data_IF_571488868982
#
_entry.id   IF_571488868982
#
_cell.length_a   1.000
_cell.length_b   1.000
_cell.length_c   1.000
_cell.angle_alpha   90.00
_cell.angle_beta   90.00
_cell.angle_gamma   90.00
#
_symmetry.space_group_name_H-M   'P 1'
#
loop_
_entity.id
_entity.type
_entity.pdbx_description
1 polymer ?
#
# COMPACT_ATOMS: atom_id res chain seq x y z
N UNK A 1 7.43 -19.52 6.84
CA UNK A 1 7.00 -19.24 5.75
C UNK A 1 5.72 -19.04 5.75
N UNK A 2 5.35 -17.61 5.08
CA UNK A 2 3.85 -16.87 5.31
C UNK A 2 3.43 -17.44 4.03
N UNK A 3 1.98 -18.55 4.29
CA UNK A 3 1.89 -19.31 2.73
C UNK A 3 0.65 -17.89 2.45
N UNK A 4 1.55 -17.79 0.70
CA UNK A 4 1.21 -16.60 0.30
C UNK A 4 -0.16 -17.02 -0.36
N UNK A 5 -1.51 -15.74 0.22
CA UNK A 5 -2.61 -16.12 -0.16
C UNK A 5 -3.09 -16.18 -1.25
N UNK A 6 -3.60 -16.88 -1.88
CA UNK A 6 -3.65 -17.19 -3.31
C UNK A 6 -4.89 -16.32 -3.74
N UNK A 7 -4.55 -14.98 -5.01
CA UNK A 7 -5.59 -14.11 -4.93
C UNK A 7 -6.94 -14.50 -5.42
N UNK A 8 -8.08 -14.00 -4.98
CA UNK A 8 -9.13 -14.87 -5.05
C UNK A 8 -10.01 -15.14 -6.40
N UNK A 9 -9.91 -16.17 -6.68
CA UNK A 9 -10.60 -16.92 -8.32
C UNK A 9 -12.34 -16.09 -7.86
N UNK A 10 -12.18 -15.19 -9.25
CA UNK A 10 -13.80 -14.34 -9.49
C UNK A 10 -14.62 -15.31 -10.18
N UNK A 11 -14.03 -16.18 -10.80
CA UNK A 11 -14.95 -17.26 -11.83
C UNK A 11 -15.88 -18.02 -11.10
N UNK A 12 -16.19 -18.05 -10.40
CA UNK A 12 -17.06 -18.80 -8.80
C UNK A 12 -17.89 -17.86 -8.46
N UNK A 13 -17.74 -16.67 -8.57
CA UNK A 13 -18.68 -15.29 -8.02
C UNK A 13 -19.91 -15.11 -8.87
N UNK A 14 -20.84 -15.08 -8.35
CA UNK A 14 -21.77 -14.75 -9.15
C UNK A 14 -21.90 -13.56 -9.57
N UNK A 15 -22.95 -13.18 -11.01
CA UNK A 15 -22.67 -11.91 -11.69
C UNK A 15 -23.26 -10.57 -11.20
N UNK A 16 -23.83 -10.63 -10.30
CA UNK A 16 -24.53 -9.67 -9.33
C UNK A 16 -23.29 -9.26 -8.71
N UNK A 17 -22.77 -10.00 -7.71
CA UNK A 17 -21.83 -9.73 -6.36
C UNK A 17 -20.40 -8.88 -7.55
N UNK A 18 -20.17 -9.30 -8.70
CA UNK A 18 -18.96 -8.90 -9.77
C UNK A 18 -19.83 -7.27 -10.00
N UNK A 19 -20.90 -7.06 -10.58
CA UNK A 19 -21.67 -5.93 -10.94
C UNK A 19 -21.18 -4.59 -9.78
N UNK A 20 -21.81 -5.52 -8.55
CA UNK A 20 -22.12 -4.38 -7.30
C UNK A 20 -20.54 -3.97 -6.69
N UNK A 21 -19.77 -5.27 -7.10
CA UNK A 21 -17.97 -4.95 -6.49
C UNK A 21 -17.60 -3.94 -7.22
N UNK A 22 -17.70 -4.07 -8.97
CA UNK A 22 -17.59 -2.92 -9.73
C UNK A 22 -17.93 -1.48 -9.64
N UNK A 23 -19.48 -1.46 -9.29
CA UNK A 23 -19.49 -0.07 -9.07
C UNK A 23 -19.32 0.12 -8.08
N UNK A 24 -19.05 -0.43 -6.40
CA UNK A 24 -18.66 0.22 -5.53
C UNK A 24 -17.29 0.74 -5.10
N UNK A 25 -16.15 0.06 -6.42
CA UNK A 25 -14.87 0.29 -6.92
C UNK A 25 -15.06 1.79 -7.33
N UNK A 26 -16.22 1.59 -8.47
CA UNK A 26 -15.81 3.16 -9.24
C UNK A 26 -16.26 4.21 -8.40
N UNK A 27 -17.53 4.23 -7.51
CA UNK A 27 -17.85 4.87 -5.90
C UNK A 27 -17.03 5.55 -5.38
N UNK A 28 -15.83 4.58 -4.61
CA UNK A 28 -14.74 4.81 -3.77
C UNK A 28 -13.93 5.62 -4.52
N UNK A 29 -13.14 5.03 -5.74
CA UNK A 29 -12.62 5.91 -6.53
C UNK A 29 -12.88 7.35 -6.81
N UNK A 30 -13.74 7.19 -7.62
CA UNK A 30 -14.29 8.73 -8.09
C UNK A 30 -14.65 9.89 -7.12
N UNK A 31 -15.82 9.29 -6.47
CA UNK A 31 -16.87 10.15 -5.44
C UNK A 31 -15.99 10.57 -4.05
N UNK A 32 -15.54 9.22 -3.36
CA UNK A 32 -14.89 9.33 -2.17
C UNK A 32 -12.94 9.33 -2.39
N UNK A 33 -12.59 9.76 -3.89
CA UNK A 33 -11.05 9.92 -4.41
C UNK A 33 -10.18 9.24 -3.38
N UNK A 34 -10.14 7.81 -3.31
CA UNK A 34 -9.47 6.92 -2.89
C UNK A 34 -8.16 6.78 -3.59
N UNK A 35 -6.70 6.34 -3.09
CA UNK A 35 -5.54 6.21 -3.99
C UNK A 35 -6.09 4.94 -4.74
N UNK A 36 -5.48 4.48 -5.91
CA UNK A 36 -5.38 3.33 -6.39
C UNK A 36 -4.84 1.78 -5.54
N UNK A 37 -4.24 2.20 -4.63
CA UNK A 37 -3.66 1.03 -3.62
C UNK A 37 -4.72 0.95 -2.90
N UNK A 38 -5.55 1.84 -2.36
CA UNK A 38 -6.72 1.80 -1.45
C UNK A 38 -7.63 1.23 -1.92
N UNK A 39 -8.50 1.28 -3.48
CA UNK A 39 -8.75 0.60 -4.34
C UNK A 39 -8.59 -0.86 -4.21
N UNK A 40 -7.47 -1.10 -4.97
CA UNK A 40 -7.44 -2.36 -4.82
C UNK A 40 -7.40 -3.29 -3.34
N UNK A 41 -6.87 -2.71 -2.49
CA UNK A 41 -6.88 -3.19 -1.14
C UNK A 41 -8.48 -3.73 -0.90
N UNK A 42 -9.37 -2.75 -0.98
CA UNK A 42 -10.56 -2.86 -0.73
C UNK A 42 -11.08 -4.36 -1.68
N UNK A 43 -10.80 -3.89 -3.10
CA UNK A 43 -11.18 -5.15 -3.99
C UNK A 43 -10.99 -6.84 -3.07
N UNK A 44 -9.54 -6.58 -3.08
CA UNK A 44 -8.86 -7.94 -2.53
C UNK A 44 -10.07 -8.32 -1.14
N UNK A 45 -9.95 -7.54 -0.42
CA UNK A 45 -11.07 -7.74 1.00
C UNK A 45 -12.21 -8.23 0.54
N UNK A 46 -13.31 -7.33 -0.50
CA UNK A 46 -14.25 -7.67 -1.03
C UNK A 46 -14.57 -8.93 -1.35
N UNK A 47 -13.61 -9.58 -2.49
CA UNK A 47 -13.10 -10.45 -3.41
C UNK A 47 -13.16 -11.70 -2.37
N UNK A 48 -12.25 -11.50 -1.56
CA UNK A 48 -12.11 -12.71 -0.79
C UNK A 48 -13.21 -12.82 0.74
N UNK A 49 -14.49 -11.39 0.65
CA UNK A 49 -15.21 -11.78 1.44
C UNK A 49 -16.77 -12.39 0.85
N UNK A 50 -16.64 -12.01 -0.68
CA UNK A 50 -17.70 -12.43 -1.49
C UNK A 50 -17.38 -14.25 -1.82
N UNK A 51 -16.09 -14.94 -1.80
CA UNK A 51 -15.82 -16.00 -2.17
C UNK A 51 -16.31 -16.96 -0.70
N UNK A 52 -15.98 -16.11 0.24
CA UNK A 52 -16.65 -16.69 1.51
C UNK A 52 -18.20 -16.99 1.85
N UNK A 53 -18.87 -15.96 1.40
CA UNK A 53 -20.53 -15.58 1.41
C UNK A 53 -20.83 -17.32 0.68
N UNK A 54 -20.12 -17.46 -0.82
CA UNK A 54 -20.85 -18.30 -2.03
C UNK A 54 -20.66 -19.27 -1.42
N UNK A 55 -19.17 -19.87 -0.73
CA UNK A 55 -18.97 -21.10 -0.71
C UNK A 55 -18.81 -21.62 0.84
N UNK A 56 -18.67 -20.88 1.76
CA UNK A 56 -18.64 -21.38 2.73
C UNK A 56 -20.32 -20.69 3.35
N UNK A 57 -21.35 -19.77 3.49
CA UNK A 57 -22.32 -19.16 4.22
C UNK A 57 -23.37 -19.85 3.42
N UNK A 58 -23.40 -20.03 1.79
CA UNK A 58 -24.12 -20.32 0.99
C UNK A 58 -25.35 -19.18 0.52
N UNK A 59 -24.46 -17.79 0.38
CA UNK A 59 -25.13 -16.69 -0.09
C UNK A 59 -24.92 -16.29 -1.34
N UNK A 60 -25.88 -15.94 -1.94
CA UNK A 60 -25.58 -15.64 -3.44
C UNK A 60 -26.32 -14.20 -3.90
N UNK A 61 -27.07 -13.90 -2.84
CA UNK A 61 -27.89 -12.58 -2.49
C UNK A 61 -27.23 -11.42 -1.49
N UNK A 62 -26.86 -10.26 -1.51
CA UNK A 62 -26.15 -9.46 -1.09
C UNK A 62 -27.20 -8.93 0.62
N UNK A 63 -28.53 -8.82 -0.38
CA UNK A 63 -29.75 -8.57 0.96
C UNK A 63 -29.98 -9.60 1.71
N UNK A 64 -29.25 -10.78 1.18
CA UNK A 64 -29.69 -11.66 2.17
C UNK A 64 -28.14 -12.27 3.36
N UNK A 65 -27.47 -11.03 3.04
CA UNK A 65 -26.44 -11.25 4.83
C UNK A 65 -26.86 -10.84 5.58
N UNK A 66 -26.34 -11.33 6.80
CA UNK A 66 -26.87 -11.29 8.39
C UNK A 66 -25.38 -11.02 8.93
N UNK A 67 -25.40 -9.98 10.35
CA UNK A 67 -23.64 -9.79 11.14
C UNK A 67 -23.80 -11.06 11.26
N UNK A 68 -24.22 -12.52 11.42
CA UNK A 68 -23.52 -13.35 11.88
C UNK A 68 -22.65 -13.90 10.86
N UNK A 69 -23.06 -13.58 9.68
CA UNK A 69 -22.84 -13.99 7.98
C UNK A 69 -21.11 -13.20 8.21
N UNK A 70 -20.98 -11.96 8.61
CA UNK A 70 -19.56 -11.32 8.69
C UNK A 70 -19.23 -11.53 9.66
N UNK A 71 -19.55 -12.11 10.82
CA UNK A 71 -18.83 -12.43 12.16
C UNK A 71 -18.10 -13.56 11.81
N UNK A 72 -18.35 -14.87 11.22
CA UNK A 72 -18.58 -16.17 10.49
C UNK A 72 -17.02 -15.87 9.73
N UNK A 73 -17.33 -14.93 8.90
CA UNK A 73 -15.75 -14.74 8.02
C UNK A 73 -15.11 -14.04 8.72
N UNK A 74 -15.03 -13.26 9.91
CA UNK A 74 -14.01 -12.78 10.52
C UNK A 74 -13.02 -13.65 11.42
N UNK A 75 -13.89 -14.68 12.07
CA UNK A 75 -13.81 -15.85 12.76
C UNK A 75 -13.03 -16.29 11.44
N UNK A 76 -13.01 -16.95 10.43
CA UNK A 76 -12.43 -17.63 8.99
C UNK A 76 -10.98 -17.02 8.98
N UNK A 77 -10.85 -15.69 8.38
CA UNK A 77 -9.91 -14.48 8.72
C UNK A 77 -8.53 -14.80 9.36
N UNK A 78 -9.26 -14.92 11.14
CA UNK A 78 -8.52 -15.21 12.26
C UNK A 78 -8.08 -16.66 11.82
N UNK A 79 -8.97 -17.90 11.56
CA UNK A 79 -8.27 -19.09 11.78
C UNK A 79 -7.47 -19.39 10.58
N UNK A 80 -7.44 -19.19 9.97
CA UNK A 80 -6.76 -19.22 7.89
C UNK A 80 -5.60 -18.85 7.69
N UNK A 81 -5.81 -17.78 7.59
CA UNK A 81 -5.03 -16.45 7.54
C UNK A 81 -4.05 -15.92 8.31
N UNK A 82 -3.84 -15.61 9.53
CA UNK A 82 -2.84 -15.51 10.53
C UNK A 82 -2.67 -13.72 10.46
N UNK A 83 -4.25 -13.30 9.79
CA UNK A 83 -4.60 -12.12 9.21
C UNK A 83 -3.61 -11.10 11.06
N UNK A 84 -3.01 -9.43 10.64
CA UNK A 84 -2.73 -8.95 11.52
C UNK A 84 -4.21 -8.10 11.83
N UNK A 85 -3.74 -7.62 13.29
CA UNK A 85 -5.50 -6.63 13.82
C UNK A 85 -5.32 -5.68 13.35
N UNK A 86 -4.60 -5.05 12.23
CA UNK A 86 -4.36 -3.98 11.30
C UNK A 86 -5.43 -4.40 9.96
N UNK A 87 -4.76 -5.46 9.51
CA UNK A 87 -5.31 -6.45 8.31
C UNK A 87 -6.54 -6.54 8.16
N UNK A 88 -6.78 -6.96 9.74
CA UNK A 88 -8.68 -7.32 10.03
C UNK A 88 -9.30 -6.06 10.18
N UNK A 89 -8.92 -5.22 11.08
CA UNK A 89 -9.36 -3.78 10.53
C UNK A 89 -10.08 -3.12 9.66
N UNK A 90 -8.91 -3.54 8.62
CA UNK A 90 -8.99 -2.68 7.11
C UNK A 90 -9.73 -3.63 6.29
N UNK A 91 -10.04 -4.85 6.75
CA UNK A 91 -11.03 -5.82 6.16
C UNK A 91 -13.32 -5.68 6.48
N UNK A 92 -12.61 -5.52 8.07
CA UNK A 92 -14.17 -4.95 8.68
C UNK A 92 -14.49 -3.46 7.60
N UNK A 93 -13.40 -2.25 7.75
CA UNK A 93 -14.11 -1.05 6.96
C UNK A 93 -14.30 -1.35 5.89
N UNK A 94 -13.48 -2.27 4.76
CA UNK A 94 -14.00 -1.94 3.11
C UNK A 94 -15.56 -3.00 3.33
N UNK A 95 -15.51 -4.19 4.03
CA UNK A 95 -16.91 -4.70 4.78
C UNK A 95 -18.07 -3.56 5.10
N UNK A 96 -17.95 -2.91 5.71
CA UNK A 96 -18.82 -1.79 6.29
C UNK A 96 -19.21 -1.16 5.12
N UNK A 97 -17.73 -0.58 4.61
CA UNK A 97 -18.17 0.88 3.35
C UNK A 97 -18.99 0.11 1.96
N UNK A 98 -18.93 -1.05 1.63
CA UNK A 98 -19.71 -1.68 0.93
C UNK A 98 -21.25 -2.12 1.26
N UNK A 99 -21.23 -2.42 2.27
CA UNK A 99 -22.94 -2.25 2.79
C UNK A 99 -23.82 -1.61 2.82
N UNK A 100 -22.89 0.04 3.78
CA UNK A 100 -23.31 1.36 3.67
C UNK A 100 -23.98 1.31 1.98
N UNK A 101 -22.77 1.70 1.17
CA UNK A 101 -23.22 1.77 -0.01
C UNK A 101 -24.21 1.10 -1.01
N UNK A 102 -24.55 -0.31 -0.53
CA UNK A 102 -25.24 -1.57 -1.05
C UNK A 102 -27.46 -1.00 -0.27
N UNK A 103 -26.79 -0.04 0.86
CA UNK A 103 -28.53 0.60 0.89
C UNK A 103 -28.47 1.32 0.37
N UNK A 104 -27.45 2.26 0.25
CA UNK A 104 -27.93 3.48 -0.68
C UNK A 104 -28.01 3.25 -2.31
N UNK A 105 -27.10 2.35 -2.73
CA UNK A 105 -27.87 1.83 -4.16
C UNK A 105 -28.93 1.25 -4.23
N UNK A 106 -29.70 0.75 -3.11
CA UNK A 106 -30.85 -0.27 -2.47
C UNK A 106 -30.56 -1.71 -3.16
N UNK A 107 -29.07 -2.27 -3.14
CA UNK A 107 -29.21 -3.40 -3.60
C UNK A 107 -29.16 -4.49 -2.10
N UNK A 108 -29.75 -3.94 -0.62
CA UNK A 108 -29.67 -4.23 0.62
C UNK A 108 -30.94 -3.06 1.13
N UNK A 109 -31.74 -3.83 1.81
CA UNK A 109 -32.11 -2.81 2.92
C UNK A 109 -31.83 -2.39 4.48
N UNK A 110 -30.85 -3.53 4.80
CA UNK A 110 -30.13 -2.71 5.77
C UNK A 110 -28.70 -2.92 5.74
N UNK A 111 -28.08 -2.22 6.32
CA UNK A 111 -26.12 -2.45 6.77
C UNK A 111 -26.31 -3.64 7.68
N UNK A 112 -25.76 -5.22 7.73
CA UNK A 112 -25.20 -5.93 8.28
C UNK A 112 -24.02 -5.76 9.38
N UNK A 113 -23.08 -4.98 8.42
CA UNK A 113 -21.89 -4.53 9.35
C UNK A 113 -21.86 -3.15 10.20
N UNK A 114 -23.27 -2.57 10.16
CA UNK A 114 -23.20 -1.29 11.32
C UNK A 114 -22.71 -1.30 12.65
N UNK A 115 -23.05 -2.62 13.31
CA UNK A 115 -22.80 -2.52 14.36
C UNK A 115 -21.33 -3.58 14.93
N UNK A 116 -20.72 -4.39 13.67
CA UNK A 116 -19.72 -4.92 13.60
C UNK A 116 -18.79 -4.07 14.30
N UNK A 117 -18.22 -4.19 15.98
CA UNK A 117 -16.59 -3.82 16.74
C UNK A 117 -15.64 -3.60 16.22
N UNK A 118 -14.88 -2.83 15.64
CA UNK A 118 -13.24 -2.78 15.13
C UNK A 118 -12.35 -3.51 16.33
N UNK A 119 -11.23 -4.30 15.93
CA UNK A 119 -10.85 -5.05 16.62
C UNK A 119 -9.45 -3.86 17.20
N UNK A 120 -9.69 -3.96 18.53
CA UNK A 120 -9.39 -3.17 19.48
C UNK A 120 -7.48 -3.13 19.08
N UNK A 121 -6.84 -2.51 18.19
CA UNK A 121 -5.81 -2.42 18.19
C UNK A 121 -4.36 -1.92 19.33
N UNK A 122 -3.91 -3.23 19.59
CA UNK A 122 -2.75 -3.11 21.04
C UNK A 122 -2.07 -1.99 20.51
N UNK A 123 -1.26 -1.08 21.00
CA UNK A 123 -0.53 0.35 20.62
C UNK A 123 0.74 -0.59 21.01
N UNK A 124 1.61 -1.19 19.99
CA UNK A 124 2.94 -1.74 19.95
C UNK A 124 3.82 -0.44 19.72
N UNK A 125 4.75 -0.31 20.66
CA UNK A 125 5.85 1.16 20.70
C UNK A 125 6.47 -0.07 19.65
N UNK A 126 6.53 1.05 18.39
CA UNK A 126 8.25 0.79 17.55
C UNK A 126 9.09 0.35 18.02
N UNK A 127 9.53 -0.62 17.37
CA UNK A 127 10.65 -0.86 17.77
C UNK A 127 11.77 0.13 16.90
N UNK A 128 12.88 0.57 17.78
CA UNK A 128 13.69 1.54 16.49
C UNK A 128 15.21 1.36 16.75
N UNK A 129 15.78 1.67 15.47
CA UNK A 129 17.72 0.88 15.84
C UNK A 129 18.15 2.34 16.74
N UNK A 130 19.49 1.41 17.39
CA UNK A 130 20.40 2.08 18.27
C UNK A 130 21.03 2.99 17.10
N UNK A 131 22.03 4.19 17.56
CA UNK A 131 23.40 4.56 16.33
C UNK A 131 23.78 3.73 16.00
N UNK A 132 24.53 2.85 16.15
CA UNK A 132 25.39 2.21 16.17
C UNK A 132 24.48 1.14 14.90
N UNK A 133 23.15 0.26 15.43
CA UNK A 133 22.94 -0.55 14.56
C UNK A 133 22.81 0.67 12.72
N UNK A 134 21.82 1.42 12.84
CA UNK A 134 22.16 2.90 11.61
C UNK A 134 23.15 2.63 11.44
N UNK A 135 24.15 2.91 11.90
CA UNK A 135 25.33 3.46 11.03
C UNK A 135 25.92 1.67 10.09
N UNK A 136 25.83 1.17 10.91
CA UNK A 136 25.90 -0.61 10.47
C UNK A 136 24.85 -0.43 9.22
N UNK A 137 23.65 -0.39 9.20
CA UNK A 137 22.83 -0.56 7.85
C UNK A 137 23.24 0.49 7.01
N UNK A 138 23.82 1.54 7.13
CA UNK A 138 23.72 2.80 6.23
C UNK A 138 25.15 2.02 5.37
N UNK A 139 25.84 1.44 6.33
CA UNK A 139 27.83 1.05 5.99
C UNK A 139 27.54 -0.60 5.13
N UNK A 140 26.05 -1.05 5.36
CA UNK A 140 26.19 -2.25 4.31
C UNK A 140 26.58 -2.77 3.45
N UNK A 141 25.99 -1.81 2.10
CA UNK A 141 26.25 -1.67 0.78
C UNK A 141 27.84 -1.69 0.84
N UNK A 142 28.04 -2.82 -0.46
CA UNK A 142 29.40 -3.04 -1.03
C UNK A 142 29.86 -1.61 -2.32
N UNK A 143 30.09 -0.55 -1.44
CA UNK A 143 30.46 0.42 -2.49
C UNK A 143 31.43 0.55 -3.44
N UNK A 144 32.22 -0.90 -3.75
CA UNK A 144 33.16 -1.50 -4.82
C UNK A 144 32.10 -1.83 -5.82
N UNK A 145 30.85 -1.96 -6.26
CA UNK A 145 29.81 -2.43 -6.81
C UNK A 145 28.80 -1.39 -7.04
N UNK A 146 28.59 -1.22 -8.69
CA UNK A 146 28.09 -0.07 -8.82
C UNK A 146 26.05 -0.30 -7.92
N UNK A 147 26.09 -1.59 -8.16
CA UNK A 147 24.66 -1.66 -7.16
C UNK A 147 24.84 -0.92 -5.59
N UNK A 148 25.86 -1.33 -4.90
CA UNK A 148 26.07 -0.96 -3.86
C UNK A 148 26.15 0.61 -3.71
N UNK A 149 26.94 1.32 -4.25
CA UNK A 149 26.60 2.62 -4.72
C UNK A 149 25.22 2.91 -4.10
N UNK A 150 24.62 2.58 -5.57
CA UNK A 150 22.92 3.03 -5.59
C UNK A 150 22.34 2.48 -3.54
N UNK A 151 22.75 1.41 -3.62
CA UNK A 151 21.84 0.57 -2.56
C UNK A 151 22.31 2.15 -0.96
N UNK A 152 23.59 2.22 -1.31
CA UNK A 152 24.20 3.26 0.08
C UNK A 152 23.41 4.69 -0.37
N UNK A 153 23.09 5.47 -1.85
CA UNK A 153 22.55 6.18 -1.42
C UNK A 153 21.11 6.05 -1.41
N UNK A 154 20.13 5.41 -1.62
CA UNK A 154 19.04 4.83 -0.81
C UNK A 154 18.74 5.14 0.13
N UNK A 155 19.77 4.32 1.16
CA UNK A 155 19.72 4.60 2.66
C UNK A 155 19.86 5.09 3.30
N UNK A 156 21.39 6.74 2.78
CA UNK A 156 21.35 7.82 3.15
C UNK A 156 20.53 8.65 3.03
N UNK A 157 19.45 8.74 1.47
CA UNK A 157 18.52 9.48 1.57
C UNK A 157 17.33 9.13 2.00
N UNK A 158 16.75 7.86 2.00
CA UNK A 158 15.69 7.34 3.37
C UNK A 158 15.91 8.41 4.62
N UNK A 159 17.10 8.00 5.46
CA UNK A 159 17.51 8.20 6.72
C UNK A 159 17.72 9.79 6.75
N UNK A 160 18.13 10.51 5.84
CA UNK A 160 18.47 11.94 6.05
C UNK A 160 17.38 12.73 6.05
N UNK A 161 16.70 12.03 4.93
CA UNK A 161 15.12 12.79 5.08
C UNK A 161 14.13 12.38 5.37
N UNK A 162 13.64 11.53 6.13
CA UNK A 162 12.56 10.41 6.66
C UNK A 162 11.61 10.72 5.48
N UNK A 163 11.73 10.54 4.25
CA UNK A 163 10.73 10.04 3.16
C UNK A 163 10.35 8.82 2.87
N UNK A 164 9.18 8.56 2.67
CA UNK A 164 8.42 6.99 2.54
C UNK A 164 9.56 6.93 1.09
N UNK A 165 9.27 5.16 0.92
CA UNK A 165 10.29 4.42 0.00
C UNK A 165 9.43 4.68 -1.25
N UNK A 166 8.36 4.91 -1.66
CA UNK A 166 7.59 5.04 -2.69
C UNK A 166 7.80 6.66 -3.13
N UNK A 167 7.70 7.51 -2.10
CA UNK A 167 8.31 9.01 -2.29
C UNK A 167 10.15 8.88 -2.57
N UNK A 168 10.44 7.84 -2.28
CA UNK A 168 11.98 7.87 -3.11
C UNK A 168 12.13 7.02 -4.33
N UNK A 169 11.57 6.08 -4.62
CA UNK A 169 11.10 5.75 -5.61
C UNK A 169 10.39 6.54 -7.04
N UNK A 170 10.02 7.32 -6.71
CA UNK A 170 9.09 8.22 -7.64
C UNK A 170 10.07 9.73 -7.81
N UNK A 171 11.24 9.60 -6.89
CA UNK A 171 11.94 11.03 -7.14
C UNK A 171 12.27 10.90 -8.22
N UNK A 172 12.43 12.34 -9.07
CA UNK A 172 12.68 12.96 -9.79
C UNK A 172 14.25 13.85 -9.51
N UNK A 173 14.73 13.95 -10.51
CA UNK A 173 16.42 14.50 -11.09
C UNK A 173 15.90 16.03 -10.36
N UNK A 174 15.01 16.65 -11.37
CA UNK A 174 14.42 18.03 -11.43
C UNK A 174 14.15 18.46 -9.83
N UNK A 175 13.48 17.43 -8.95
CA UNK A 175 13.53 17.86 -7.72
C UNK A 175 13.91 17.80 -6.63
N UNK A 176 15.85 17.88 -6.87
CA UNK A 176 16.88 17.79 -6.28
C UNK A 176 17.30 19.40 -6.54
N UNK A 177 17.34 20.05 -5.08
CA UNK A 177 17.83 21.65 -5.15
C UNK A 177 19.09 21.44 -3.91
N UNK A 178 20.45 21.34 -4.89
CA UNK A 178 21.75 20.68 -4.21
C UNK A 178 21.92 21.93 -3.82
N UNK A 179 22.20 22.78 -4.03
CA UNK A 179 22.75 24.57 -3.76
C UNK A 179 21.64 25.58 -2.30
N UNK A 180 20.62 24.55 -2.61
CA UNK A 180 20.01 25.56 -0.91
C UNK A 180 19.49 24.23 -0.14
N UNK A 181 20.39 22.79 -0.32
CA UNK A 181 19.99 21.84 0.39
C UNK A 181 18.94 21.41 0.74
N UNK A 182 17.87 20.92 -0.14
CA UNK A 182 16.70 20.65 -0.06
C UNK A 182 16.16 19.85 -1.20
N UNK A 183 15.31 18.72 -1.08
CA UNK A 183 14.38 18.01 -2.05
C UNK A 183 12.96 17.89 -2.04
N UNK A 184 12.73 18.20 -2.95
CA UNK A 184 11.01 18.45 -3.33
C UNK A 184 10.03 17.13 -3.44
N UNK A 185 9.71 16.69 -2.43
CA UNK A 185 8.60 15.62 -2.51
C UNK A 185 7.45 15.81 -2.48
N UNK A 186 6.45 14.76 -3.51
CA UNK A 186 5.66 14.67 -3.98
C UNK A 186 4.66 13.61 -3.05
N UNK A 187 4.30 13.69 -2.02
CA UNK A 187 3.58 12.72 -0.86
C UNK A 187 1.86 12.58 -1.61
N UNK A 188 1.22 11.73 -1.14
CA UNK A 188 -0.27 11.40 -0.92
C UNK A 188 -0.91 12.45 -1.08
N UNK A 189 -1.60 12.24 -2.19
CA UNK A 189 -2.67 13.26 -2.98
C UNK A 189 -2.47 14.60 -3.70
N UNK A 190 -0.83 14.08 -4.10
CA UNK A 190 -0.12 15.40 -5.03
C UNK A 190 0.17 16.37 -3.85
N UNK A 191 0.54 16.47 -2.79
CA UNK A 191 1.16 17.34 -1.71
C UNK A 191 2.49 17.42 -1.67
N UNK A 192 3.25 18.56 -2.47
CA UNK A 192 4.12 18.69 -2.08
C UNK A 192 4.69 19.58 -1.16
N UNK A 193 6.19 18.88 -0.50
CA UNK A 193 7.09 19.18 0.28
C UNK A 193 8.35 19.77 0.14
N UNK A 194 9.14 20.68 0.38
CA UNK A 194 10.45 20.74 0.86
C UNK A 194 10.98 19.94 2.08
N UNK A 195 11.70 18.97 2.07
CA UNK A 195 12.74 18.16 3.39
C UNK A 195 13.96 18.79 3.03
N UNK A 196 14.29 19.16 4.09
CA UNK A 196 15.99 19.45 4.37
C UNK A 196 16.72 17.59 3.53
N UNK A 197 18.10 18.32 3.04
CA UNK A 197 19.38 17.10 2.67
C UNK A 197 20.49 17.31 3.49
N UNK A 198 20.92 16.70 4.46
CA UNK A 198 22.21 16.95 5.04
C UNK A 198 23.66 16.07 3.65
N UNK A 199 24.36 16.50 4.11
CA UNK A 199 25.52 16.53 3.93
C UNK A 199 25.83 14.88 2.93
N UNK A 200 25.79 13.94 3.70
CA UNK A 200 26.30 12.91 3.55
C UNK A 200 25.36 12.00 2.63
N UNK A 201 23.65 12.26 2.71
CA UNK A 201 22.77 11.98 1.56
C UNK A 201 22.98 12.67 0.47
N UNK A 202 23.23 14.31 0.54
CA UNK A 202 23.84 14.86 -0.85
C UNK A 202 24.84 14.24 -1.85
N UNK A 203 25.95 14.21 -0.73
CA UNK A 203 27.70 13.77 -1.31
C UNK A 203 27.03 11.93 -1.90
N UNK A 204 26.14 10.86 -1.46
CA UNK A 204 25.39 10.06 -1.76
C UNK A 204 24.91 9.71 -2.88
N UNK A 205 23.85 10.90 -2.88
CA UNK A 205 23.20 10.91 -4.39
C UNK A 205 23.95 12.22 -4.74
N UNK A 206 24.66 12.81 -5.17
CA UNK A 206 25.38 13.19 -6.65
C UNK A 206 26.51 12.22 -7.31
N UNK A 207 27.12 11.56 -5.81
CA UNK A 207 27.81 10.25 -6.65
C UNK A 207 26.99 9.51 -7.21
N UNK A 208 26.14 8.75 -6.37
CA UNK A 208 25.49 8.06 -7.65
C UNK A 208 24.71 8.76 -9.22
N UNK A 209 24.37 9.81 -8.97
CA UNK A 209 23.55 10.92 -9.92
C UNK A 209 24.91 10.55 -11.00
N UNK A 210 26.03 11.21 -10.93
CA UNK A 210 27.14 11.15 -11.59
C UNK A 210 27.52 10.49 -12.42
N UNK A 211 28.05 8.68 -11.52
CA UNK A 211 29.14 7.95 -11.73
C UNK A 211 28.32 6.90 -11.96
N UNK A 212 27.57 6.28 -11.29
CA UNK A 212 26.78 5.23 -11.37
C UNK A 212 25.15 5.04 -12.17
N UNK A 213 24.21 5.86 -12.35
CA UNK A 213 22.87 6.06 -12.55
C UNK A 213 23.02 5.78 -13.84
N UNK A 214 23.62 6.49 -14.57
CA UNK A 214 23.99 6.16 -16.29
C UNK A 214 24.13 4.59 -16.82
N UNK A 215 24.72 3.97 -16.03
CA UNK A 215 25.36 1.96 -15.71
C UNK A 215 24.20 1.70 -16.12
N UNK A 216 22.68 2.32 -15.21
CA UNK A 216 21.95 1.45 -15.00
C UNK A 216 20.48 1.50 -16.24
N UNK A 217 21.15 2.80 -16.48
CA UNK A 217 20.14 3.48 -17.99
C UNK A 217 19.91 2.49 -18.99
N UNK A 218 18.76 2.43 -19.15
CA UNK A 218 18.74 1.45 -20.45
C UNK A 218 17.57 2.13 -21.08
N UNK A 219 18.02 2.78 -22.63
CA UNK A 219 17.72 2.98 -23.45
C UNK A 219 15.86 2.77 -24.40
N UNK A 220 15.98 1.44 -24.09
CA UNK A 220 14.76 0.58 -24.63
C UNK A 220 13.47 0.91 -23.31
N UNK A 221 13.90 1.73 -22.18
CA UNK A 221 12.78 2.02 -20.87
C UNK A 221 12.80 3.68 -21.12
N UNK A 222 13.62 4.04 -21.62
CA UNK A 222 13.57 5.78 -21.58
C UNK A 222 12.62 6.23 -20.91
N UNK A 223 11.56 5.93 -21.51
CA UNK A 223 10.10 6.98 -21.64
C UNK A 223 9.57 7.04 -20.06
N UNK A 224 9.29 6.37 -19.62
CA UNK A 224 9.66 5.91 -18.15
C UNK A 224 10.41 6.29 -16.95
N UNK A 225 11.73 6.26 -16.82
CA UNK A 225 12.84 5.93 -16.37
C UNK A 225 13.83 7.35 -16.59
N UNK A 226 13.77 8.42 -17.51
CA UNK A 226 14.48 9.28 -17.82
C UNK A 226 15.09 10.36 -16.69
N UNK A 227 14.04 10.61 -16.06
CA UNK A 227 13.69 11.37 -14.99
C UNK A 227 14.24 10.92 -13.20
N UNK A 228 13.86 9.33 -13.87
CA UNK A 228 13.51 9.10 -11.74
C UNK A 228 15.38 9.01 -11.22
N UNK A 229 15.33 9.85 -10.45
CA UNK A 229 16.96 9.39 -9.49
C UNK A 229 17.46 7.69 -9.54
N UNK A 230 16.52 6.79 -9.21
CA UNK A 230 17.01 5.76 -8.96
C UNK A 230 16.40 5.03 -10.25
N UNK A 231 17.19 3.92 -10.59
CA UNK A 231 17.08 2.68 -12.06
C UNK A 231 17.17 1.44 -11.50
#
# INVERSE_FOLDING_TARGET
>A
MAKEAKDPDLSTIPAAYKAQLSHYLQFIRLEKGLSAHSVQSYEHDLKRYFQFLVHHAKIHDIAGVTMTHIESFLHYLIDESLLSSSSLARNISSIRGFHEFAVVENFSHANPAELIELPKKAKKLPEVLDPFEVSALLESPDIKTPAGIRDRAILETLYGTGMRVSELTDLETDRLFFEIGFIRVIGKGRKERLVPVGEMAQDALEHYIEHVRPLFFNPKKADKAKNKVFL
#
